data_IF_729014333515
#
_entry.id   IF_729014333515
#
_cell.length_a   1.000
_cell.length_b   1.000
_cell.length_c   1.000
_cell.angle_alpha   90.00
_cell.angle_beta   90.00
_cell.angle_gamma   90.00
#
_symmetry.space_group_name_H-M   'P 1'
#
loop_
_entity.id
_entity.type
_entity.pdbx_description
1 polymer ?
#
# COMPACT_ATOMS: atom_id res chain seq x y z
N UNK A 1 -23.63 6.43 8.50
CA UNK A 1 -22.12 6.42 9.73
C UNK A 1 -22.88 6.98 10.95
N UNK A 2 -22.35 7.12 12.41
CA UNK A 2 -22.40 8.03 13.24
C UNK A 2 -21.28 9.39 13.16
N UNK A 3 -21.89 10.37 14.20
CA UNK A 3 -20.81 11.68 13.98
C UNK A 3 -19.27 11.11 14.35
N UNK A 4 -19.27 10.79 15.45
CA UNK A 4 -18.29 10.13 15.98
C UNK A 4 -17.52 9.62 15.36
N UNK A 5 -17.62 8.28 14.67
CA UNK A 5 -16.73 8.01 13.52
C UNK A 5 -16.26 8.79 12.62
N UNK A 6 -17.40 10.17 12.41
CA UNK A 6 -17.01 10.73 11.12
C UNK A 6 -15.95 11.68 11.48
N UNK A 7 -16.12 12.07 12.62
CA UNK A 7 -14.87 13.05 13.66
C UNK A 7 -13.35 12.03 13.70
N UNK A 8 -13.64 10.94 14.29
CA UNK A 8 -12.45 10.00 14.58
C UNK A 8 -11.73 9.45 13.02
N UNK A 9 -12.60 9.41 11.75
CA UNK A 9 -12.10 9.38 10.55
C UNK A 9 -11.48 10.58 10.36
N UNK A 10 -11.82 11.87 10.81
CA UNK A 10 -11.30 13.05 9.88
C UNK A 10 -9.35 13.48 10.80
N UNK A 11 -9.69 12.76 11.95
CA UNK A 11 -8.72 13.24 13.45
C UNK A 11 -7.37 12.14 12.82
N UNK A 12 -7.95 10.84 12.29
CA UNK A 12 -6.98 9.95 11.95
C UNK A 12 -6.64 9.66 10.55
N UNK A 13 -7.11 10.32 9.75
CA UNK A 13 -7.08 10.94 8.42
C UNK A 13 -5.90 11.64 8.74
N UNK A 14 -5.85 12.79 9.48
CA UNK A 14 -5.27 14.28 9.37
C UNK A 14 -3.59 13.68 10.01
N UNK A 15 -3.60 12.53 11.06
CA UNK A 15 -2.76 12.18 11.69
C UNK A 15 -2.12 11.59 11.53
N UNK A 16 -2.54 10.44 10.55
CA UNK A 16 -1.60 9.56 9.35
C UNK A 16 -1.40 10.62 8.10
N UNK A 17 -1.94 11.26 7.91
CA UNK A 17 -1.45 12.14 6.68
C UNK A 17 -0.09 13.29 7.26
N UNK A 18 -0.53 13.55 8.59
CA UNK A 18 1.20 14.58 8.78
C UNK A 18 2.18 13.50 9.10
N UNK A 19 2.08 12.49 9.64
CA UNK A 19 2.95 11.15 9.80
C UNK A 19 3.84 11.31 8.71
N UNK A 20 3.12 10.53 7.75
CA UNK A 20 3.01 10.32 6.36
C UNK A 20 4.21 11.42 5.62
N UNK A 21 3.49 12.04 5.53
CA UNK A 21 4.03 13.35 5.12
C UNK A 21 5.24 13.70 5.42
N UNK A 22 5.34 13.88 7.17
CA UNK A 22 6.89 14.47 7.55
C UNK A 22 7.57 13.29 7.18
N UNK A 23 7.47 11.80 7.30
CA UNK A 23 8.42 10.99 6.93
C UNK A 23 8.56 10.94 5.77
N UNK A 24 7.85 11.16 5.01
CA UNK A 24 8.06 11.28 3.07
C UNK A 24 8.80 12.45 3.14
N UNK A 25 8.94 13.61 3.49
CA UNK A 25 9.83 14.78 3.58
C UNK A 25 11.24 14.80 4.47
N UNK A 26 11.14 14.21 5.39
CA UNK A 26 12.71 13.61 6.08
C UNK A 26 13.43 12.64 5.12
N UNK A 27 14.78 13.58 5.09
CA UNK A 27 15.43 12.70 4.35
C UNK A 27 16.06 11.32 4.93
N UNK A 28 15.57 11.30 6.14
CA UNK A 28 16.33 9.69 6.84
C UNK A 28 15.28 8.97 7.36
N UNK A 29 14.15 9.01 7.31
CA UNK A 29 12.64 8.30 7.57
C UNK A 29 12.24 7.85 5.88
N UNK A 30 12.29 8.76 5.02
CA UNK A 30 11.94 8.77 3.68
C UNK A 30 11.70 7.15 2.99
N UNK A 31 13.20 6.75 3.17
CA UNK A 31 13.82 5.63 2.82
C UNK A 31 12.55 4.31 2.98
N UNK A 32 12.30 4.14 4.25
CA UNK A 32 11.64 3.40 5.21
C UNK A 32 10.64 3.49 4.97
N UNK A 33 10.02 4.38 5.13
CA UNK A 33 8.49 4.64 4.13
C UNK A 33 8.35 4.41 2.60
N UNK A 34 9.23 4.61 1.89
CA UNK A 34 9.07 4.29 0.64
C UNK A 34 9.42 2.23 0.64
N UNK A 35 10.01 1.88 1.40
CA UNK A 35 10.03 0.54 1.06
C UNK A 35 8.83 -0.28 1.81
N UNK A 36 8.30 0.39 2.72
CA UNK A 36 6.78 0.08 3.24
C UNK A 36 5.77 -0.11 2.19
N UNK A 37 5.49 1.16 1.26
CA UNK A 37 4.93 1.10 0.22
C UNK A 37 5.11 0.25 -0.96
N UNK A 38 6.38 -0.13 -1.08
CA UNK A 38 7.17 -1.10 -1.98
C UNK A 38 6.75 -2.76 -1.52
N UNK A 39 6.51 -3.04 -0.21
CA UNK A 39 6.00 -4.25 -0.13
C UNK A 39 5.29 -4.19 0.25
N UNK A 40 4.00 -3.02 0.34
CA UNK A 40 2.63 -3.54 0.33
C UNK A 40 1.99 -3.58 -0.99
N UNK A 41 2.28 -2.81 -1.83
CA UNK A 41 1.94 -2.85 -3.35
C UNK A 41 2.45 -3.96 -4.22
N UNK A 42 3.79 -4.59 -3.36
CA UNK A 42 3.92 -6.01 -4.62
C UNK A 42 3.67 -7.12 -3.64
N UNK A 43 3.38 -6.87 -2.50
CA UNK A 43 2.79 -7.94 -1.56
C UNK A 43 1.22 -8.27 -1.87
N UNK A 44 0.43 -7.28 -2.38
CA UNK A 44 -1.31 -7.47 -3.13
C UNK A 44 -1.27 -7.97 -4.41
N UNK A 45 -0.26 -8.20 -5.04
CA UNK A 45 -0.34 -8.81 -6.01
C UNK A 45 -0.69 -10.30 -6.80
N UNK A 46 0.10 -10.98 -5.78
CA UNK A 46 -0.56 -12.68 -5.91
C UNK A 46 -2.14 -12.64 -5.56
N UNK A 47 -2.75 -11.78 -5.12
CA UNK A 47 -3.97 -12.21 -4.15
C UNK A 47 -4.67 -11.57 -5.49
N UNK A 48 -4.50 -10.66 -5.98
CA UNK A 48 -5.65 -10.22 -6.73
C UNK A 48 -5.24 -10.77 -8.08
N UNK A 49 -4.11 -11.77 -8.33
CA UNK A 49 -4.08 -12.44 -9.39
C UNK A 49 -4.69 -14.12 -9.68
N UNK A 50 -4.97 -14.36 -8.03
CA UNK A 50 -5.63 -15.34 -7.61
C UNK A 50 -7.43 -15.05 -7.67
N UNK A 51 -7.50 -13.64 -7.51
CA UNK A 51 -8.80 -13.21 -7.52
C UNK A 51 -9.39 -12.80 -8.40
N UNK A 52 -8.40 -12.56 -9.74
CA UNK A 52 -8.78 -12.32 -11.17
C UNK A 52 -8.68 -13.96 -11.73
N UNK A 53 -8.41 -14.77 -11.62
CA UNK A 53 -8.85 -16.21 -12.19
C UNK A 53 -10.04 -17.17 -11.49
N UNK A 54 -9.94 -17.04 -10.41
CA UNK A 54 -11.23 -17.05 -9.23
C UNK A 54 -12.54 -16.14 -10.14
N UNK A 55 -12.15 -14.96 -10.57
CA UNK A 55 -13.29 -14.18 -11.16
C UNK A 55 -13.83 -14.94 -12.62
N UNK A 56 -12.77 -14.93 -13.47
CA UNK A 56 -12.62 -16.09 -14.45
C UNK A 56 -13.53 -16.96 -14.78
N UNK A 57 -12.86 -17.62 -13.58
CA UNK A 57 -14.04 -19.54 -13.06
C UNK A 57 -14.91 -19.17 -12.60
N UNK A 58 -15.47 -17.90 -12.17
CA UNK A 58 -16.59 -18.03 -11.71
C UNK A 58 -17.71 -17.60 -12.90
N UNK A 59 -16.96 -16.90 -14.13
CA UNK A 59 -17.57 -16.24 -15.25
C UNK A 59 -17.63 -15.00 -15.20
N UNK A 60 -17.21 -14.64 -14.13
CA UNK A 60 -17.40 -12.96 -14.31
C UNK A 60 -15.97 -12.37 -14.93
N UNK A 61 -16.49 -12.04 -16.24
CA UNK A 61 -14.78 -11.39 -17.01
C UNK A 61 -14.69 -10.29 -17.16
N UNK A 62 -15.99 -9.51 -17.01
CA UNK A 62 -15.45 -8.41 -16.28
C UNK A 62 -14.84 -7.70 -14.93
N UNK A 63 -15.16 -8.12 -13.94
CA UNK A 63 -14.51 -8.08 -12.45
C UNK A 63 -12.90 -9.03 -13.14
N UNK A 64 -12.58 -10.54 -13.90
CA UNK A 64 -11.25 -10.25 -13.97
C UNK A 64 -10.68 -9.60 -14.67
N UNK A 65 -10.87 -9.11 -15.51
CA UNK A 65 -10.28 -7.74 -16.80
C UNK A 65 -10.23 -6.87 -15.39
N UNK A 66 -10.97 -6.44 -14.79
CA UNK A 66 -10.47 -5.20 -14.09
C UNK A 66 -9.68 -5.38 -12.76
N UNK A 67 -9.49 -6.48 -11.99
CA UNK A 67 -8.47 -7.32 -11.21
C UNK A 67 -6.93 -7.27 -11.93
N UNK A 68 -7.13 -8.14 -12.74
CA UNK A 68 -5.88 -7.94 -14.03
C UNK A 68 -5.86 -6.57 -13.98
N UNK A 69 -5.77 -5.94 -14.52
CA UNK A 69 -5.40 -4.40 -14.65
C UNK A 69 -5.08 -3.45 -13.13
N UNK A 70 -5.92 -3.90 -12.49
CA UNK A 70 -5.48 -3.42 -10.80
C UNK A 70 -4.18 -4.30 -10.45
N UNK A 71 -4.26 -5.54 -10.87
CA UNK A 71 -2.73 -6.60 -10.45
C UNK A 71 -1.44 -5.96 -11.12
N UNK A 72 -1.80 -5.68 -12.51
CA UNK A 72 -0.92 -4.82 -13.30
C UNK A 72 -0.12 -3.59 -12.92
N UNK A 73 -1.15 -2.64 -12.29
CA UNK A 73 -1.38 -1.20 -11.72
C UNK A 73 -0.23 -1.41 -10.31
N UNK A 74 -0.41 -2.46 -9.36
CA UNK A 74 0.54 -2.93 -8.23
C UNK A 74 1.88 -3.35 -8.61
N UNK A 75 1.49 -4.03 -9.63
CA UNK A 75 3.57 -4.17 -10.05
C UNK A 75 4.03 -3.24 -10.27
N UNK A 76 3.60 -1.76 -11.09
CA UNK A 76 4.02 -0.89 -11.74
C UNK A 76 4.13 -0.06 -10.59
N UNK A 77 3.68 0.41 -9.11
CA UNK A 77 3.68 0.94 -7.95
C UNK A 77 4.96 0.76 -7.62
N UNK A 78 4.89 -0.87 -7.15
CA UNK A 78 5.94 -1.57 -6.66
C UNK A 78 7.29 -1.16 -7.25
N UNK A 79 7.04 -1.02 -8.40
CA UNK A 79 8.30 -0.60 -8.85
C UNK A 79 8.73 1.14 -8.86
N UNK A 80 7.74 1.89 -8.85
CA UNK A 80 7.97 3.00 -8.66
C UNK A 80 8.52 3.16 -7.59
N UNK A 81 8.07 2.41 -5.79
CA UNK A 81 8.22 2.92 -4.88
C UNK A 81 10.05 2.09 -4.84
N UNK A 82 10.22 1.14 -5.37
CA UNK A 82 11.48 0.25 -5.85
C UNK A 82 12.78 1.53 -6.51
N UNK A 83 12.11 1.96 -7.56
CA UNK A 83 12.92 3.29 -7.97
C UNK A 83 13.34 4.46 -6.91
N UNK A 84 12.12 4.94 -6.86
CA UNK A 84 12.31 6.06 -5.86
C UNK A 84 13.83 5.59 -4.95
N UNK A 85 13.56 4.33 -4.04
CA UNK A 85 14.21 4.13 -2.82
C UNK A 85 15.99 3.74 -3.77
N UNK A 86 16.05 3.51 -4.82
CA UNK A 86 17.31 3.12 -5.55
C UNK A 86 18.01 4.76 -5.74
N UNK A 87 17.12 5.75 -6.31
CA UNK A 87 17.74 6.87 -6.34
C UNK A 87 18.10 7.73 -5.07
N UNK A 88 17.60 7.31 -4.03
CA UNK A 88 18.48 7.52 -2.65
C UNK A 88 19.22 6.27 -2.04
N UNK A 89 20.13 5.73 -2.80
CA UNK A 89 20.80 4.32 -2.39
C UNK A 89 20.27 3.18 -1.48
N UNK A 90 19.19 3.17 -1.50
CA UNK A 90 18.85 1.99 -0.35
C UNK A 90 17.29 1.30 -1.49
N UNK A 91 17.65 -0.27 -1.00
CA UNK A 91 16.30 -1.19 -1.16
C UNK A 91 15.94 -2.05 0.05
N UNK A 92 14.78 -2.42 -0.14
CA UNK A 92 13.79 -3.24 0.76
C UNK A 92 15.09 -4.58 0.80
N UNK A 93 15.02 -4.57 2.47
CA UNK A 93 15.86 -5.88 2.95
C UNK A 93 15.46 -7.40 2.22
N UNK A 94 16.35 -8.07 1.80
CA UNK A 94 15.20 -9.41 1.53
C UNK A 94 15.57 -10.14 2.77
N UNK A 95 13.85 -10.38 3.00
CA UNK A 95 13.46 -11.06 4.15
C UNK A 95 13.58 -12.22 3.96
N UNK A 96 13.71 -13.10 3.33
CA UNK A 96 14.24 -14.44 2.63
C UNK A 96 15.25 -14.95 2.82
N UNK A 97 16.18 -14.06 2.75
CA UNK A 97 17.74 -14.22 3.25
C UNK A 97 17.81 -13.80 5.21
N UNK A 98 17.37 -12.96 5.74
CA UNK A 98 17.03 -12.72 6.92
C UNK A 98 16.48 -13.77 7.88
N UNK A 99 15.37 -14.41 6.96
CA UNK A 99 14.71 -15.54 7.76
C UNK A 99 15.38 -17.10 7.90
N UNK A 100 16.09 -17.00 6.79
CA UNK A 100 17.45 -18.12 6.92
C UNK A 100 18.43 -18.02 7.69
N UNK A 101 18.52 -16.85 8.76
CA UNK A 101 19.94 -16.67 9.31
C UNK A 101 19.07 -16.13 11.00
N UNK A 102 17.96 -16.10 11.16
CA UNK A 102 17.37 -16.08 12.40
C UNK A 102 16.72 -17.67 12.95
N UNK A 103 17.28 -18.39 13.67
CA UNK A 103 16.55 -19.57 14.64
C UNK A 103 15.54 -19.23 15.46
N UNK A 104 15.78 -20.27 15.73
CA UNK A 104 13.63 -20.86 16.04
C UNK A 104 13.21 -19.80 17.31
N UNK A 105 13.68 -18.75 17.91
CA UNK A 105 12.96 -18.15 18.45
C UNK A 105 11.55 -16.92 18.29
N UNK A 106 12.13 -15.97 17.18
CA UNK A 106 11.03 -15.45 17.08
C UNK A 106 9.39 -15.55 16.15
N UNK A 107 8.91 -17.10 16.05
CA UNK A 107 7.47 -17.57 15.76
C UNK A 107 6.61 -16.72 16.38
N UNK A 108 6.73 -16.29 17.01
CA UNK A 108 6.02 -15.47 17.35
C UNK A 108 5.25 -13.60 16.77
N UNK A 109 6.47 -13.25 16.14
CA UNK A 109 6.43 -12.29 15.18
C UNK A 109 6.01 -12.31 13.94
N UNK A 110 5.50 -13.60 13.21
CA UNK A 110 4.43 -13.60 12.21
C UNK A 110 3.08 -13.25 12.64
N UNK A 111 2.63 -12.52 13.49
CA UNK A 111 1.50 -11.76 13.74
C UNK A 111 1.19 -10.82 12.52
N UNK A 112 0.11 -11.07 12.34
CA UNK A 112 -0.73 -10.12 11.68
C UNK A 112 -0.24 -9.14 12.03
N UNK A 113 -0.60 -7.74 11.07
CA UNK A 113 -0.70 -6.41 11.63
C UNK A 113 -2.10 -5.96 12.32
N UNK A 114 -1.66 -5.56 13.52
CA UNK A 114 -2.94 -4.84 14.31
C UNK A 114 -3.72 -4.09 13.68
N UNK A 115 -3.67 -3.15 12.63
CA UNK A 115 -4.60 -3.13 11.77
C UNK A 115 -5.42 -3.68 11.22
N UNK A 116 -4.50 -5.03 10.48
CA UNK A 116 -5.37 -5.74 10.04
C UNK A 116 -6.23 -6.81 10.71
N UNK A 117 -5.73 -7.42 11.39
CA UNK A 117 -5.93 -7.65 12.85
C UNK A 117 -7.57 -7.42 13.55
N UNK A 118 -7.37 -6.23 13.54
CA UNK A 118 -8.86 -5.38 13.96
C UNK A 118 -9.64 -5.00 12.82
N UNK A 119 -9.02 -4.99 11.73
CA UNK A 119 -9.81 -4.43 10.24
C UNK A 119 -10.99 -5.59 9.51
N UNK A 120 -10.42 -6.90 10.02
CA UNK A 120 -11.13 -8.67 9.56
C UNK A 120 -11.39 -9.03 11.19
N UNK A 121 -11.60 -8.42 11.94
CA UNK A 121 -11.76 -8.96 13.55
C UNK A 121 -12.73 -10.07 13.69
N UNK A 122 -13.65 -9.88 12.57
CA UNK A 122 -14.97 -11.23 12.62
C UNK A 122 -14.42 -12.49 11.53
N UNK A 123 -13.64 -12.20 10.68
CA UNK A 123 -12.92 -13.30 10.08
C UNK A 123 -11.97 -14.07 9.79
N UNK A 124 -12.11 -14.85 9.39
CA UNK A 124 -10.37 -15.99 10.24
C UNK A 124 -9.74 -16.05 8.91
N UNK A 125 -8.80 -16.21 9.04
CA UNK A 125 -7.46 -16.29 8.07
C UNK A 125 -7.66 -17.32 6.50
N UNK A 126 -8.37 -18.43 6.84
CA UNK A 126 -9.22 -19.01 5.99
C UNK A 126 -10.11 -18.22 4.56
N UNK A 127 -10.60 -17.52 5.69
CA UNK A 127 -12.13 -16.72 4.95
C UNK A 127 -11.23 -15.64 4.02
N UNK A 128 -10.39 -15.07 4.85
CA UNK A 128 -9.55 -13.90 4.52
C UNK A 128 -8.71 -14.46 2.69
N UNK A 129 -8.72 -15.59 2.30
CA UNK A 129 -7.78 -16.16 1.32
C UNK A 129 -8.59 -15.78 -0.10
N UNK A 130 -8.00 -15.62 -1.05
CA UNK A 130 -8.59 -15.09 -2.34
C UNK A 130 -9.75 -16.08 -2.61
N UNK A 131 -9.31 -17.67 -2.64
CA UNK A 131 -10.03 -18.80 -2.80
C UNK A 131 -11.40 -18.49 -2.26
N UNK A 132 -11.67 -18.06 -0.92
CA UNK A 132 -12.78 -18.09 0.15
C UNK A 132 -13.61 -16.71 0.03
N UNK A 133 -12.73 -15.54 0.15
CA UNK A 133 -13.12 -14.77 0.36
C UNK A 133 -14.72 -14.06 -0.32
N UNK A 134 -15.51 -13.95 0.73
CA UNK A 134 -16.86 -13.51 0.24
C UNK A 134 -16.99 -12.23 -0.68
N UNK A 135 -17.20 -11.76 -2.05
CA UNK A 135 -16.73 -10.84 -2.86
C UNK A 135 -17.49 -9.31 -2.16
N UNK A 136 -18.45 -9.43 -1.28
CA UNK A 136 -19.01 -8.12 -0.79
C UNK A 136 -17.87 -7.66 0.42
N UNK A 137 -17.37 -8.75 0.61
CA UNK A 137 -16.71 -8.30 1.95
C UNK A 137 -14.71 -7.90 1.41
N UNK A 138 -14.42 -8.77 0.26
CA UNK A 138 -13.67 -8.31 -0.99
C UNK A 138 -13.83 -6.78 -0.85
N UNK A 139 -14.54 -6.38 -1.79
CA UNK A 139 -14.81 -5.07 -2.93
C UNK A 139 -15.10 -4.06 -1.95
N UNK A 140 -16.03 -4.37 -0.55
CA UNK A 140 -16.47 -3.37 0.30
C UNK A 140 -14.97 -2.80 1.35
N UNK A 141 -14.66 -3.97 1.68
CA UNK A 141 -12.89 -3.66 2.54
C UNK A 141 -11.85 -3.05 1.82
N UNK A 142 -11.32 -3.32 0.35
CA UNK A 142 -10.95 -3.07 -0.71
C UNK A 142 -10.75 -1.26 -1.18
N UNK A 143 -12.24 -1.72 -1.81
CA UNK A 143 -12.65 0.04 -1.58
C UNK A 143 -12.42 1.17 -0.71
N UNK A 144 -12.43 0.94 0.40
CA UNK A 144 -12.51 1.58 1.50
C UNK A 144 -10.86 1.94 1.86
N UNK A 145 -9.90 1.09 1.49
CA UNK A 145 -8.60 0.96 1.55
C UNK A 145 -7.59 1.91 0.53
N UNK A 146 -7.59 1.99 -1.16
CA UNK A 146 -7.57 2.18 -2.32
C UNK A 146 -8.36 3.40 -2.45
N UNK A 147 -9.64 3.76 -1.71
CA UNK A 147 -10.00 5.61 -1.70
C UNK A 147 -9.46 6.35 -0.80
N UNK A 148 -8.67 5.82 0.24
CA UNK A 148 -8.12 6.92 1.13
C UNK A 148 -6.50 6.70 0.88
N UNK A 149 -6.18 5.65 0.47
CA UNK A 149 -4.88 5.33 -0.16
C UNK A 149 -4.49 6.60 -1.73
N UNK A 150 -5.44 6.53 -2.16
CA UNK A 150 -5.69 7.54 -3.52
C UNK A 150 -5.69 8.90 -3.10
N UNK A 151 -6.13 9.07 -1.69
CA UNK A 151 -6.09 10.70 -0.91
C UNK A 151 -4.64 10.94 -0.31
N UNK A 152 -4.47 9.97 0.48
CA UNK A 152 -3.11 10.13 1.50
C UNK A 152 -2.24 10.25 0.55
N UNK A 153 -1.70 9.41 -0.58
CA UNK A 153 -0.80 9.75 -1.68
C UNK A 153 -0.64 11.05 -2.50
N UNK A 154 -1.62 11.61 -3.08
CA UNK A 154 -2.15 13.32 -3.12
C UNK A 154 -1.48 13.78 -2.05
N UNK A 155 -1.95 13.51 -0.66
CA UNK A 155 -1.46 14.74 0.87
C UNK A 155 0.03 14.57 0.62
N UNK A 156 0.55 13.12 0.72
CA UNK A 156 2.14 13.07 1.09
C UNK A 156 2.86 13.72 -0.32
N UNK A 157 2.36 13.46 -1.65
CA UNK A 157 3.29 13.71 -2.53
C UNK A 157 3.72 15.56 -2.07
N UNK A 158 2.23 16.29 -2.36
CA UNK A 158 2.03 17.66 -2.15
C UNK A 158 3.32 18.37 -0.82
N UNK A 159 3.53 17.64 -0.50
CA UNK A 159 4.36 18.23 0.51
C UNK A 159 5.92 17.90 0.27
N UNK A 160 6.48 17.11 -0.93
CA UNK A 160 7.67 17.36 -1.67
C UNK A 160 7.96 17.84 -2.31
N UNK A 161 8.90 19.08 -1.77
CA UNK A 161 9.63 20.51 -2.85
C UNK A 161 9.84 19.51 -4.30
N UNK A 162 9.62 20.44 -4.89
CA UNK A 162 10.04 20.51 -6.39
C UNK A 162 11.65 21.49 -7.05
N UNK A 163 12.15 21.29 -6.14
CA UNK A 163 14.09 22.20 -6.19
C UNK A 163 15.21 21.32 -6.79
N UNK A 164 14.41 20.02 -6.58
CA UNK A 164 15.46 18.72 -7.25
C UNK A 164 15.02 17.42 -7.89
N UNK A 165 15.58 17.05 -8.80
CA UNK A 165 15.08 16.06 -9.75
C UNK A 165 14.30 14.90 -9.12
N UNK A 166 15.90 14.24 -8.29
CA UNK A 166 15.03 13.09 -7.72
C UNK A 166 13.85 13.51 -6.70
N UNK A 167 13.30 14.24 -6.14
CA UNK A 167 12.71 14.70 -5.07
C UNK A 167 11.10 14.76 -6.32
N UNK A 168 11.35 15.46 -7.19
CA UNK A 168 10.21 16.17 -8.45
C UNK A 168 9.56 14.45 -8.53
N UNK A 169 10.69 13.84 -9.08
CA UNK A 169 10.71 12.64 -9.65
C UNK A 169 9.77 11.59 -8.98
N UNK A 170 9.99 11.07 -7.41
CA UNK A 170 9.31 11.05 -6.29
C UNK A 170 8.14 11.37 -6.47
N UNK A 171 7.73 12.78 -6.41
CA UNK A 171 6.32 12.90 -6.37
C UNK A 171 5.65 12.76 -7.51
N UNK A 172 6.25 12.90 -8.56
CA UNK A 172 5.47 12.01 -10.05
C UNK A 172 5.03 10.87 -9.96
N UNK A 173 6.01 10.21 -8.81
CA UNK A 173 5.38 8.96 -9.40
C UNK A 173 4.39 8.02 -8.15
N UNK A 174 4.37 9.05 -7.21
CA UNK A 174 3.45 9.09 -5.78
C UNK A 174 2.21 9.49 -6.86
N UNK A 175 1.79 10.68 -7.16
CA UNK A 175 0.88 11.19 -7.93
C UNK A 175 0.47 10.24 -9.07
N UNK A 176 1.01 9.56 -9.54
CA UNK A 176 0.62 8.48 -10.55
C UNK A 176 0.17 7.22 -10.17
N UNK A 177 0.66 6.90 -8.56
CA UNK A 177 0.18 5.89 -7.71
C UNK A 177 -1.54 6.27 -7.73
N UNK A 178 -1.47 7.52 -7.00
CA UNK A 178 -3.01 8.01 -6.42
C UNK A 178 -3.73 8.12 -7.42
N UNK A 179 -3.68 8.16 -8.88
CA UNK A 179 -4.17 8.66 -9.62
C UNK A 179 -5.07 6.61 -10.54
N UNK A 180 -4.34 5.67 -10.07
CA UNK A 180 -4.36 4.40 -10.14
C UNK A 180 -5.23 3.70 -9.07
N UNK A 181 -4.81 4.01 -7.74
CA UNK A 181 -5.81 3.95 -6.71
C UNK A 181 -7.11 4.66 -6.79
N UNK A 182 -7.67 5.78 -7.24
CA UNK A 182 -8.63 6.29 -7.70
C UNK A 182 -9.89 5.51 -8.32
N UNK A 183 -8.78 4.93 -10.04
CA UNK A 183 -9.22 4.06 -10.57
C UNK A 183 -9.80 2.26 -9.51
N UNK A 184 -9.19 2.24 -8.93
CA UNK A 184 -9.01 1.05 -8.04
C UNK A 184 -10.30 1.03 -7.51
N UNK A 185 -10.74 1.64 -6.60
CA UNK A 185 -11.59 2.06 -6.02
C UNK A 185 -13.11 2.72 -6.58
N UNK A 186 -12.93 2.84 -7.79
CA UNK A 186 -13.88 3.48 -8.44
C UNK A 186 -14.38 2.20 -8.85
N UNK A 187 -13.58 0.76 -9.44
CA UNK A 187 -14.70 -0.12 -9.83
C UNK A 187 -14.51 -0.92 -9.11
N UNK A 188 -14.13 -0.91 -7.60
CA UNK A 188 -14.42 -1.82 -6.92
C UNK A 188 -15.78 -1.47 -6.82
N UNK A 189 -16.24 -0.04 -6.30
CA UNK A 189 -17.35 0.39 -5.90
C UNK A 189 -18.64 0.24 -7.18
N UNK A 190 -18.13 0.17 -8.77
CA UNK A 190 -18.90 -0.42 -9.53
C UNK A 190 -19.68 -1.94 -9.23
N UNK A 191 -18.37 -2.66 -8.42
CA UNK A 191 -18.93 -3.90 -8.56
C UNK A 191 -19.99 -4.30 -7.88
N UNK A 192 -20.05 -3.22 -6.80
CA UNK A 192 -20.65 -3.31 -5.29
C UNK A 192 -22.10 -3.41 -6.14
N UNK A 193 -21.95 -2.11 -6.58
CA UNK A 193 -23.36 -1.87 -7.24
C UNK A 193 -24.20 -2.44 -8.34
N UNK A 194 -22.76 -3.26 -9.10
CA UNK A 194 -23.46 -4.41 -9.87
C UNK A 194 -24.46 -5.97 -9.34
N UNK A 195 -24.06 -5.61 -7.86
CA UNK A 195 -24.53 -6.89 -7.16
C UNK A 195 -25.64 -6.31 -6.24
N UNK A 196 -25.38 -5.11 -5.67
CA UNK A 196 -26.11 -4.55 -4.18
C UNK A 196 -26.79 -3.61 -4.72
N UNK A 197 -28.11 -3.40 -4.54
CA UNK A 197 -29.04 -2.36 -4.03
C UNK A 197 -28.22 -0.81 -3.75
N UNK A 198 -28.82 0.60 -3.96
CA UNK A 198 -27.81 1.66 -4.06
C UNK A 198 -27.61 1.59 -2.37
N UNK A 199 -28.97 1.55 -1.03
CA UNK A 199 -29.18 1.24 0.11
C UNK A 199 -28.12 -0.29 0.72
N UNK A 200 -27.80 -1.10 0.24
CA UNK A 200 -26.99 -2.07 0.44
C UNK A 200 -25.79 -1.82 0.81
N UNK A 201 -25.36 -1.15 -0.57
CA UNK A 201 -24.02 -0.78 -1.09
C UNK A 201 -23.68 0.26 0.62
N UNK A 202 -24.50 1.87 0.36
CA UNK A 202 -24.17 2.38 1.50
C UNK A 202 -23.91 1.59 3.00
N UNK A 203 -24.45 0.47 3.20
CA UNK A 203 -24.21 0.06 4.38
C UNK A 203 -23.15 -1.03 4.21
N UNK A 204 -22.77 -1.20 3.50
CA UNK A 204 -21.31 -2.25 3.55
C UNK A 204 -20.48 -1.34 3.43
N UNK A 205 -20.60 0.43 2.76
CA UNK A 205 -19.70 1.27 2.65
C UNK A 205 -19.19 1.91 4.62
N UNK A 206 -20.56 1.93 5.31
CA UNK A 206 -20.72 2.56 6.40
C UNK A 206 -19.87 1.83 7.32
N UNK A 207 -19.97 0.25 7.03
CA UNK A 207 -19.57 -0.27 8.24
C UNK A 207 -18.07 -1.03 7.95
N UNK A 208 -17.58 -0.89 6.41
CA UNK A 208 -16.07 -1.00 6.29
C UNK A 208 -15.37 0.54 6.80
N UNK A 209 -16.03 1.24 6.57
CA UNK A 209 -15.36 2.88 6.96
C UNK A 209 -15.44 2.91 8.78
N UNK A 210 -16.35 2.41 9.24
CA UNK A 210 -16.19 2.15 10.69
C UNK A 210 -15.52 1.26 11.37
N UNK A 211 -15.29 -0.20 10.74
CA UNK A 211 -14.11 -1.42 10.69
C UNK A 211 -12.59 -0.35 10.45
N UNK A 212 -12.63 0.36 9.48
CA UNK A 212 -11.31 1.28 9.16
C UNK A 212 -11.01 2.38 10.59
N UNK A 213 -11.80 2.96 11.40
CA UNK A 213 -11.61 3.70 12.58
C UNK A 213 -11.46 3.01 13.64
N UNK A 214 -11.79 1.48 13.78
CA UNK A 214 -11.79 1.07 14.51
C UNK A 214 -10.23 0.09 14.52
N UNK A 215 -9.39 0.08 13.64
CA UNK A 215 -8.09 -0.49 13.02
C UNK A 215 -7.46 0.59 13.17
N UNK A 216 -7.49 1.60 13.41
CA UNK A 216 -6.80 2.65 13.00
C UNK A 216 -6.43 3.09 14.65
N UNK A 217 -7.26 3.25 15.47
CA UNK A 217 -7.38 3.33 16.86
C UNK A 217 -6.68 1.98 17.43
N UNK A 218 -6.68 0.65 17.21
CA UNK A 218 -6.29 -0.38 17.74
C UNK A 218 -4.60 -0.16 17.06
N UNK A 219 -4.46 0.39 15.86
CA UNK A 219 -2.88 0.38 15.66
C UNK A 219 -2.60 1.87 16.12
N UNK A 220 -2.59 2.93 16.60
CA UNK A 220 -2.26 3.94 17.26
C UNK A 220 -2.06 3.26 18.81
N UNK A 221 -2.97 2.66 19.83
CA UNK A 221 -2.95 2.03 21.09
C UNK A 221 -1.61 0.97 20.98
N UNK A 222 -1.56 0.11 19.77
CA UNK A 222 -0.18 -0.39 19.72
C UNK A 222 1.05 0.43 19.46
N UNK A 223 1.14 1.37 18.79
CA UNK A 223 2.44 1.80 18.54
C UNK A 223 2.73 2.59 19.90
N UNK A 224 1.85 3.06 20.92
CA UNK A 224 1.80 3.89 22.11
C UNK A 224 2.52 3.02 22.98
N UNK A 225 1.79 1.36 23.02
CA UNK A 225 2.29 -0.08 23.89
C UNK A 225 3.52 -0.30 23.63
N UNK A 226 4.44 0.14 22.21
CA UNK A 226 5.98 -0.25 21.87
C UNK A 226 6.86 0.89 22.55
N UNK A 227 6.32 1.98 22.50
CA UNK A 227 6.77 3.33 22.63
C UNK A 227 7.71 3.64 21.45
N UNK A 228 6.65 3.47 20.03
CA UNK A 228 7.21 4.03 18.96
C UNK A 228 8.15 3.53 18.37
N UNK A 229 8.60 2.11 18.46
CA UNK A 229 9.74 1.21 18.01
C UNK A 229 9.25 0.83 16.54
N UNK A 230 9.42 1.41 15.69
CA UNK A 230 9.91 0.92 13.86
C UNK A 230 10.85 -0.37 13.84
N UNK A 231 10.65 -1.15 13.15
CA UNK A 231 11.60 -1.91 12.37
C UNK A 231 12.47 -1.43 11.02
N UNK A 232 13.52 -1.32 10.88
CA UNK A 232 14.04 -0.85 9.34
C UNK A 232 13.79 -1.78 8.34
N UNK A 233 13.07 -1.60 7.65
CA UNK A 233 12.77 -2.23 5.89
C UNK A 233 14.11 -1.87 4.92
N UNK A 234 14.99 -1.04 5.10
CA UNK A 234 15.76 -0.32 4.34
C UNK A 234 17.37 -1.03 4.64
N UNK A 235 18.26 -1.42 3.88
CA UNK A 235 19.82 -1.91 3.99
C UNK A 235 20.60 -0.39 2.59
N UNK A 236 21.45 -0.49 2.48
CA UNK A 236 22.26 0.05 0.87
C UNK A 236 22.15 -0.64 0.04
N UNK A 237 21.91 0.06 -1.19
CA UNK A 237 21.99 -0.63 -1.92
C UNK A 237 23.52 -0.90 -2.24
N UNK A 238 23.66 -2.71 -2.56
CA UNK A 238 25.48 -3.15 -2.91
C UNK A 238 25.45 -1.42 -4.20
N UNK A 239 27.04 -1.06 -4.23
CA UNK A 239 27.48 -0.06 -5.41
C UNK A 239 27.37 -1.40 -6.49
N UNK A 240 26.39 -0.77 -7.12
CA UNK A 240 26.47 -0.85 -8.77
C UNK A 240 27.65 -1.02 -9.42
N UNK A 241 28.26 -1.84 -9.56
CA UNK A 241 29.50 -2.45 -10.82
C UNK A 241 29.61 -1.59 -11.84
N UNK A 242 29.38 -0.05 -11.92
CA UNK A 242 29.41 0.82 -13.21
C UNK A 242 30.35 0.16 -13.31
N UNK A 243 30.68 -0.71 -14.23
CA UNK A 243 31.55 -0.48 -16.27
C UNK A 243 32.07 0.56 -15.92
N UNK A 244 33.41 0.89 -16.28
CA UNK A 244 33.85 1.87 -17.01
C UNK A 244 33.64 3.05 -17.13
N UNK A 245 34.73 4.07 -16.28
CA UNK A 245 35.39 4.85 -17.20
C UNK A 245 35.79 5.29 -18.45
N UNK A 246 34.69 5.13 -19.40
CA UNK A 246 35.59 5.57 -20.84
C UNK A 246 33.47 6.13 -21.45
N UNK A 247 33.18 7.03 -21.53
CA UNK A 247 32.60 7.86 -22.24
C UNK A 247 32.44 9.12 -22.11
N UNK A 248 34.07 9.95 -22.28
CA UNK A 248 34.04 11.45 -22.17
C UNK A 248 35.16 11.86 -23.39
N UNK A 249 35.42 11.03 -23.81
CA UNK A 249 36.59 11.12 -24.81
C UNK A 249 36.18 11.12 -26.36
N UNK A 250 35.09 11.38 -26.96
CA UNK A 250 34.95 11.18 -27.96
C UNK A 250 34.19 12.63 -28.71
N UNK A 251 33.78 13.64 -28.42
CA UNK A 251 33.15 14.65 -28.74
C UNK A 251 34.26 16.36 -28.74
N UNK A 252 35.23 15.77 -28.44
CA UNK A 252 36.19 16.95 -28.99
C UNK A 252 37.08 16.44 -30.26
N UNK A 253 36.95 15.75 -31.40
CA UNK A 253 37.15 15.69 -32.44
C UNK A 253 36.65 15.17 -33.95
N UNK A 254 35.73 16.31 -33.94
CA UNK A 254 34.80 16.67 -35.48
C UNK A 254 34.87 17.98 -35.15
#
# INVERSE_FOLDING_TARGET
MNLLTQVLHIVGSGASAYITARNLRDTQTRPNLLAGFQLAESGSVPFLEKLRDRAFAEGDTWLAEQLGRHANDEKRHGQIFAQALKRHDKQVIDFKQQAQQQDKQDKKERQRSPFFDAYFKDYSAEQLKAENIDWIVFMGSTYILELDASKDFVRMANVLPDDDLVTASTKKGILSVAQDETRHAAYLLEALHRRLTPAEVANIIDEWRSRKVDALLAMVSNFVERQGQMRSLVQDAAPSETNNETELTELTAA
#
